data_IF_983096575475
#
_entry.id   IF_983096575475
#
_cell.length_a   1.000
_cell.length_b   1.000
_cell.length_c   1.000
_cell.angle_alpha   90.00
_cell.angle_beta   90.00
_cell.angle_gamma   90.00
#
_symmetry.space_group_name_H-M   'P 1'
#
loop_
_entity.id
_entity.type
_entity.pdbx_description
1 polymer ?
#
# COMPACT_ATOMS: atom_id res chain seq x y z
N UNK A 1 13.46 -11.04 -4.86
CA UNK A 1 13.39 -10.60 -3.76
C UNK A 1 12.20 -8.94 -3.70
N UNK A 2 11.30 -9.00 -2.31
CA UNK A 2 10.59 -8.12 -1.74
C UNK A 2 11.09 -7.15 -1.27
N UNK A 3 10.31 -6.02 -1.88
CA UNK A 3 11.01 -4.66 -1.93
C UNK A 3 9.86 -3.96 -1.13
N UNK A 4 10.28 -2.71 -0.12
CA UNK A 4 9.73 -1.86 0.78
C UNK A 4 9.80 -0.61 0.29
N UNK A 5 8.41 -0.48 -0.07
CA UNK A 5 7.56 1.01 -0.55
C UNK A 5 6.69 1.73 0.15
N UNK A 6 7.12 3.20 -0.13
CA UNK A 6 6.06 4.57 0.90
C UNK A 6 4.78 4.10 0.12
N UNK A 7 3.89 4.23 0.99
CA UNK A 7 2.69 4.09 0.38
C UNK A 7 2.30 5.24 -0.61
N UNK A 8 2.97 6.08 -1.09
CA UNK A 8 3.33 6.90 -1.91
C UNK A 8 4.19 6.51 -2.97
N UNK A 9 5.30 6.16 -2.51
CA UNK A 9 5.69 5.30 -4.34
C UNK A 9 4.63 4.64 -4.72
N UNK A 10 4.09 3.72 -3.85
CA UNK A 10 3.44 2.17 -4.37
C UNK A 10 2.04 2.85 -5.18
N UNK A 11 1.73 4.22 -4.16
CA UNK A 11 0.39 5.05 -5.05
C UNK A 11 0.83 4.96 -6.82
N UNK A 12 2.21 5.38 -7.25
CA UNK A 12 2.14 5.85 -8.15
C UNK A 12 2.62 4.91 -9.24
N UNK A 13 2.53 3.58 -9.05
CA UNK A 13 2.80 2.28 -9.73
C UNK A 13 1.13 1.62 -9.20
N UNK A 14 0.30 1.85 -8.73
CA UNK A 14 -0.75 0.94 -8.17
C UNK A 14 -1.75 1.06 -9.44
N UNK A 15 -1.61 0.21 -10.28
CA UNK A 15 -3.00 0.02 -11.22
C UNK A 15 -4.89 0.33 -10.59
N UNK A 16 -4.83 0.61 -9.07
CA UNK A 16 -6.06 1.20 -8.96
C UNK A 16 -5.86 1.90 -8.10
N UNK A 17 -5.27 2.90 -7.55
CA UNK A 17 -4.89 3.94 -6.64
C UNK A 17 -5.68 5.07 -7.94
N UNK A 18 -6.50 5.90 -6.98
CA UNK A 18 -7.27 6.96 -7.70
C UNK A 18 -7.47 8.10 -7.15
N UNK A 19 -7.71 9.67 -7.31
CA UNK A 19 -7.88 10.46 -6.18
C UNK A 19 -9.69 10.30 -6.91
N UNK A 20 -10.56 10.08 -6.14
CA UNK A 20 -12.52 10.37 -5.55
C UNK A 20 -13.12 11.88 -5.72
N UNK A 21 -11.71 12.51 -5.24
CA UNK A 21 -12.18 14.16 -5.56
C UNK A 21 -12.16 14.57 -6.63
N UNK A 22 -10.91 14.36 -7.43
CA UNK A 22 -10.92 14.48 -8.67
C UNK A 22 -11.86 14.41 -9.61
N UNK A 23 -12.43 12.78 -9.55
CA UNK A 23 -13.56 12.29 -10.38
C UNK A 23 -14.82 12.28 -9.64
N UNK A 24 -15.23 12.15 -8.48
CA UNK A 24 -16.56 11.95 -8.03
C UNK A 24 -17.04 13.64 -6.80
N UNK A 25 -15.72 14.28 -7.02
CA UNK A 25 -16.43 15.51 -6.03
C UNK A 25 -16.29 15.02 -4.57
N UNK A 26 -15.77 13.67 -4.19
CA UNK A 26 -16.09 12.68 -2.94
C UNK A 26 -14.69 13.18 -2.26
N UNK A 27 -14.58 13.39 -0.76
CA UNK A 27 -13.63 13.34 -0.23
C UNK A 27 -13.59 12.36 1.25
N UNK A 28 -12.40 11.40 0.55
CA UNK A 28 -12.04 10.26 1.35
C UNK A 28 -10.74 9.94 1.23
N UNK A 29 -10.35 9.82 2.39
CA UNK A 29 -8.68 9.25 2.76
C UNK A 29 -7.73 10.48 2.46
N UNK A 30 -8.14 11.81 2.53
CA UNK A 30 -7.43 12.85 1.72
C UNK A 30 -6.69 12.45 0.16
N UNK A 31 -7.74 12.00 -0.26
CA UNK A 31 -7.17 11.66 -1.76
C UNK A 31 -6.60 10.35 -2.42
N UNK A 32 -6.20 9.38 -1.02
CA UNK A 32 -5.49 8.09 -1.14
C UNK A 32 -6.70 7.10 -1.49
N UNK A 33 -7.50 7.29 -2.92
CA UNK A 33 -8.07 6.21 -3.04
C UNK A 33 -8.22 4.79 -3.86
N UNK A 34 -8.82 4.23 -3.76
CA UNK A 34 -8.52 2.71 -3.68
C UNK A 34 -9.89 2.21 -4.78
N UNK A 35 -9.57 1.88 -6.16
CA UNK A 35 -10.53 0.72 -6.54
C UNK A 35 -10.71 -0.69 -7.05
N UNK A 36 -9.34 -0.48 -5.91
CA UNK A 36 -9.28 -2.61 -5.68
C UNK A 36 -10.40 -3.17 -5.22
N UNK A 37 -11.10 -4.37 -6.11
CA UNK A 37 -12.46 -4.74 -5.43
C UNK A 37 -12.06 -5.59 -4.52
N UNK A 38 -11.06 -6.17 -3.86
CA UNK A 38 -10.91 -6.87 -2.61
C UNK A 38 -10.60 -5.50 -1.28
N UNK A 39 -10.52 -4.00 -1.62
CA UNK A 39 -10.10 -3.28 -0.61
C UNK A 39 -11.95 -3.13 0.08
N UNK A 40 -11.27 -3.52 1.57
CA UNK A 40 -12.40 -3.61 2.51
C UNK A 40 -12.30 -2.41 3.22
N UNK A 41 -11.46 -1.68 3.48
CA UNK A 41 -11.37 -0.46 3.87
C UNK A 41 -12.42 1.18 3.42
N UNK A 42 -13.70 1.16 3.55
CA UNK A 42 -14.32 1.84 2.86
C UNK A 42 -15.12 2.97 3.46
N UNK A 43 -14.56 4.30 2.94
CA UNK A 43 -15.34 5.60 3.38
C UNK A 43 -16.40 6.19 2.41
N UNK A 44 -17.61 6.48 2.55
CA UNK A 44 -18.20 7.29 2.06
C UNK A 44 -18.50 6.55 0.60
N UNK A 45 -18.29 5.20 0.46
CA UNK A 45 -18.45 4.31 -0.90
C UNK A 45 -17.38 4.13 -1.64
N UNK A 46 -15.94 5.23 -1.26
CA UNK A 46 -14.94 5.01 -2.11
C UNK A 46 -14.11 4.03 -1.57
N UNK A 47 -13.56 3.22 -1.29
CA UNK A 47 -11.69 2.27 -0.73
C UNK A 47 -11.17 3.30 -0.61
N UNK A 48 -10.28 3.03 0.33
CA UNK A 48 -9.59 4.10 1.12
C UNK A 48 -7.73 3.33 0.66
N UNK A 49 -7.04 4.31 0.01
CA UNK A 49 -5.45 2.82 0.13
C UNK A 49 -4.96 3.33 1.49
N UNK A 50 -4.27 2.27 2.35
CA UNK A 50 -3.69 2.12 3.17
C UNK A 50 -2.61 0.57 3.65
N UNK A 51 -1.50 1.32 3.91
CA UNK A 51 -0.34 0.19 4.07
C UNK A 51 -1.01 -1.30 4.75
N UNK A 52 -1.74 -1.30 5.51
CA UNK A 52 -2.18 -2.51 6.23
C UNK A 52 -3.29 -3.03 5.63
N UNK A 53 -4.17 -2.22 4.84
CA UNK A 53 -5.48 -2.46 4.23
C UNK A 53 -5.56 -3.26 2.55
N UNK A 54 -4.26 -3.06 2.40
CA UNK A 54 -3.73 -2.84 0.54
C UNK A 54 -4.30 -4.63 0.65
N UNK A 55 -4.87 -4.93 -0.55
CA UNK A 55 -5.38 -6.00 -1.14
C UNK A 55 -4.03 -6.34 -1.67
N UNK A 56 -3.33 -5.74 -2.27
CA UNK A 56 -1.87 -6.50 -2.82
C UNK A 56 -0.13 -6.09 -1.94
N UNK A 57 -0.59 -6.46 -0.86
CA UNK A 57 0.68 -6.50 -0.13
C UNK A 57 0.35 -6.35 1.36
N UNK A 58 1.48 -6.43 2.70
CA UNK A 58 1.02 -6.43 3.51
C UNK A 58 1.73 -4.96 3.74
N UNK A 59 1.51 -4.46 5.44
CA UNK A 59 2.19 -3.44 6.12
C UNK A 59 3.35 -4.05 6.28
N UNK A 60 5.00 -3.35 5.81
CA UNK A 60 6.17 -3.56 5.86
C UNK A 60 6.26 -3.05 7.91
N UNK A 61 7.18 -3.91 8.71
CA UNK A 61 7.21 -3.83 10.07
C UNK A 61 8.67 -3.36 10.43
N UNK A 62 9.21 -3.45 11.76
CA UNK A 62 10.51 -3.52 11.87
C UNK A 62 11.69 -4.35 11.72
N UNK A 63 11.13 -5.31 11.96
CA UNK A 63 11.55 -7.09 10.93
C UNK A 63 12.06 -6.53 9.74
N UNK A 64 10.76 -6.30 8.70
CA UNK A 64 10.97 -6.60 7.66
C UNK A 64 12.37 -5.35 7.87
N UNK A 65 12.26 -4.14 8.33
CA UNK A 65 13.55 -3.10 7.81
C UNK A 65 14.88 -3.84 8.61
N UNK A 66 14.62 -4.49 9.37
CA UNK A 66 16.46 -5.84 10.01
C UNK A 66 16.10 -6.87 9.05
N UNK A 67 15.43 -6.86 7.92
CA UNK A 67 15.61 -8.35 6.99
C UNK A 67 16.52 -8.27 6.08
N UNK A 68 17.70 -8.42 5.81
CA UNK A 68 18.82 -8.26 4.81
C UNK A 68 18.67 -9.12 3.41
N UNK A 69 17.10 -9.67 3.38
CA UNK A 69 16.51 -10.37 2.21
C UNK A 69 15.54 -9.45 1.90
N UNK A 70 15.35 -8.28 2.23
CA UNK A 70 13.94 -7.06 1.63
C UNK A 70 15.12 -5.54 0.86
N UNK A 71 14.47 -5.31 -0.09
CA UNK A 71 15.61 -4.56 -0.70
C UNK A 71 14.58 -3.00 0.28
N UNK A 72 15.54 -2.39 0.73
CA UNK A 72 15.03 -1.23 1.93
C UNK A 72 14.28 -0.15 0.91
N UNK A 73 15.18 -0.06 -0.41
CA UNK A 73 14.80 1.26 -1.31
C UNK A 73 15.25 2.32 -0.96
N UNK A 74 16.51 2.28 0.46
CA UNK A 74 17.24 3.71 0.40
C UNK A 74 16.36 3.66 1.91
N UNK A 75 15.11 3.40 2.02
CA UNK A 75 14.59 3.55 3.57
C UNK A 75 15.12 2.97 4.48
N UNK A 76 15.42 3.84 5.60
CA UNK A 76 16.20 3.30 6.96
C UNK A 76 15.62 3.67 8.10
N UNK A 77 14.19 4.12 8.01
CA UNK A 77 13.65 4.49 9.57
C UNK A 77 11.97 3.83 9.05
N UNK A 78 11.82 2.42 9.84
CA UNK A 78 10.63 2.51 10.13
C UNK A 78 9.33 3.49 10.66
N UNK A 79 8.05 3.33 10.26
CA UNK A 79 6.97 4.36 10.63
C UNK A 79 5.98 3.56 10.06
N UNK A 80 4.81 3.38 11.15
CA UNK A 80 3.90 2.62 11.50
C UNK A 80 2.64 3.11 9.79
N UNK A 81 2.18 2.76 8.99
CA UNK A 81 1.09 3.37 8.28
C UNK A 81 1.76 3.42 7.09
N UNK A 82 2.93 3.59 7.26
CA UNK A 82 3.86 4.42 5.71
C UNK A 82 4.14 2.97 4.93
N UNK A 83 4.67 2.22 4.97
CA UNK A 83 5.36 1.42 4.22
C UNK A 83 4.63 -0.13 3.75
N UNK A 84 4.66 -0.83 3.18
CA UNK A 84 4.08 -1.89 2.18
C UNK A 84 5.42 -2.45 1.31
N UNK A 85 4.96 -3.94 1.23
CA UNK A 85 5.89 -4.66 0.60
C UNK A 85 4.63 -5.31 -0.49
N UNK A 86 4.58 -5.02 -1.80
CA UNK A 86 3.78 -5.47 -3.00
C UNK A 86 4.28 -6.69 -2.72
N UNK A 87 3.16 -7.84 -3.04
CA UNK A 87 3.32 -9.10 -3.72
C UNK A 87 3.95 -10.31 -2.84
N UNK A 88 4.25 -9.80 -1.64
CA UNK A 88 4.78 -10.55 -1.26
C UNK A 88 4.45 -11.73 -0.89
N UNK A 89 3.34 -12.28 -1.00
CA UNK A 89 2.34 -13.19 -0.66
C UNK A 89 2.40 -14.04 -1.67
N UNK A 90 2.70 -14.37 -3.07
CA UNK A 90 2.91 -14.97 -4.29
C UNK A 90 3.91 -16.29 -4.28
N UNK A 91 5.24 -15.91 -3.50
CA UNK A 91 6.18 -16.93 -3.36
C UNK A 91 5.88 -18.42 -2.52
N UNK A 92 4.60 -18.85 -2.61
CA UNK A 92 4.49 -20.44 -1.84
C UNK A 92 3.38 -21.35 -2.79
N UNK A 93 3.57 -21.25 -4.13
CA UNK A 93 3.73 -22.57 -4.54
C UNK A 93 4.54 -22.87 -5.83
N UNK A 94 5.26 -23.27 -5.32
CA UNK A 94 6.27 -24.27 -6.50
C UNK A 94 6.55 -25.54 -6.04
#
# INVERSE_FOLDING_TARGET
MPKIYSIDEFANQCGYFYNAYLEKGISANNGYDCRHPKCEEVKNGVGCCFSWGCPLGYEADEEDFANPQIDHNGWTDYEEGKFIIPNAKEDNNA
#
